data_IF_411399915001
#
_entry.id   IF_411399915001
#
_cell.length_a   1.000
_cell.length_b   1.000
_cell.length_c   1.000
_cell.angle_alpha   90.00
_cell.angle_beta   90.00
_cell.angle_gamma   90.00
#
_symmetry.space_group_name_H-M   'P 1'
#
loop_
_entity.id
_entity.type
_entity.pdbx_description
1 polymer ?
#
# COMPACT_ATOMS: atom_id res chain seq x y z
N UNK A 1 -15.70 11.68 32.74
CA UNK A 1 -13.35 12.49 32.18
C UNK A 1 -14.54 12.64 31.00
N UNK A 2 -14.12 13.56 30.42
CA UNK A 2 -13.82 14.22 28.86
C UNK A 2 -12.53 13.63 28.25
N UNK A 3 -13.05 12.46 27.29
CA UNK A 3 -11.97 12.29 26.39
C UNK A 3 -11.63 12.92 25.43
N UNK A 4 -10.55 13.92 26.16
CA UNK A 4 -9.99 14.74 25.08
C UNK A 4 -9.48 14.32 23.78
N UNK A 5 -8.91 13.53 23.28
CA UNK A 5 -8.47 12.43 22.07
C UNK A 5 -9.59 12.17 21.20
N UNK A 6 -10.84 11.46 21.76
CA UNK A 6 -11.95 11.03 21.17
C UNK A 6 -12.34 11.76 20.86
N UNK A 7 -13.05 13.38 21.54
CA UNK A 7 -13.63 14.68 20.86
C UNK A 7 -12.69 15.31 19.90
N UNK A 8 -11.47 15.47 20.08
CA UNK A 8 -11.24 15.65 19.05
C UNK A 8 -11.21 14.60 17.73
N UNK A 9 -10.77 13.55 17.60
CA UNK A 9 -10.82 12.71 16.70
C UNK A 9 -12.45 12.67 15.83
N UNK A 10 -13.64 13.26 16.84
CA UNK A 10 -15.20 12.92 16.47
C UNK A 10 -15.28 14.35 15.47
N UNK A 11 -14.32 15.34 15.68
CA UNK A 11 -14.35 16.81 15.11
C UNK A 11 -13.19 17.11 14.43
N UNK A 12 -12.50 16.49 14.08
CA UNK A 12 -11.02 15.92 13.08
C UNK A 12 -10.96 15.47 11.94
N UNK A 13 -11.32 14.31 11.96
CA UNK A 13 -11.03 13.45 11.95
C UNK A 13 -10.28 12.23 11.84
N UNK A 14 -9.70 11.50 11.38
CA UNK A 14 -8.05 10.50 11.44
C UNK A 14 -7.32 11.77 11.41
N UNK A 15 -6.17 11.18 12.24
CA UNK A 15 -5.22 12.89 12.65
C UNK A 15 -4.28 11.43 12.73
N UNK A 16 -2.93 12.03 12.57
CA UNK A 16 -1.35 11.58 13.61
C UNK A 16 -1.30 11.73 14.42
N UNK A 17 -0.69 10.24 15.37
CA UNK A 17 -0.91 10.97 16.76
C UNK A 17 -0.28 11.64 17.18
N UNK A 18 0.55 11.81 16.24
CA UNK A 18 1.59 13.42 17.19
C UNK A 18 0.68 15.14 17.53
N UNK A 19 -0.60 14.70 16.71
CA UNK A 19 -1.31 16.07 16.70
C UNK A 19 -2.77 15.76 17.73
N UNK A 20 -2.44 14.72 18.16
CA UNK A 20 -3.44 14.23 19.31
C UNK A 20 -3.10 15.27 20.68
N UNK A 21 -4.12 15.93 21.47
CA UNK A 21 -3.88 16.92 22.31
C UNK A 21 -3.10 15.86 23.68
N UNK A 22 -3.58 14.94 23.92
CA UNK A 22 -3.17 14.11 25.10
C UNK A 22 -2.54 12.32 24.54
N UNK A 23 -1.58 11.93 25.80
CA UNK A 23 -1.34 10.80 25.27
C UNK A 23 -2.63 10.09 25.14
N UNK A 24 -2.20 8.91 24.34
CA UNK A 24 -3.77 7.68 24.34
C UNK A 24 -3.39 6.84 25.66
N UNK A 25 -4.89 6.74 26.52
CA UNK A 25 -4.60 6.20 27.60
C UNK A 25 -5.56 4.33 26.99
N UNK A 26 -5.42 3.81 28.08
CA UNK A 26 -6.22 2.36 27.94
C UNK A 26 -7.50 2.60 28.00
N UNK A 27 -8.51 3.31 28.82
CA UNK A 27 -10.06 3.74 28.30
C UNK A 27 -10.33 4.57 27.23
N UNK A 28 -9.26 5.21 26.74
CA UNK A 28 -9.82 5.43 25.07
C UNK A 28 -9.47 4.15 24.52
N UNK A 29 -8.52 3.53 24.10
CA UNK A 29 -8.67 2.52 23.63
C UNK A 29 -9.77 1.50 23.86
N UNK A 30 -10.86 0.97 24.76
CA UNK A 30 -11.70 0.37 25.50
C UNK A 30 -12.74 0.97 24.73
N UNK A 31 -12.47 2.55 24.88
CA UNK A 31 -13.84 3.39 23.85
C UNK A 31 -13.91 3.35 22.67
N UNK A 32 -12.90 2.32 21.34
CA UNK A 32 -13.03 2.71 20.24
C UNK A 32 -11.64 3.67 19.55
N UNK A 33 -10.81 4.22 20.45
CA UNK A 33 -9.40 4.91 19.79
C UNK A 33 -8.49 3.72 19.79
N UNK A 34 -8.24 3.64 18.00
CA UNK A 34 -7.37 2.91 17.69
C UNK A 34 -6.45 3.49 16.98
N UNK A 35 -5.35 2.76 16.55
CA UNK A 35 -4.01 3.32 15.78
C UNK A 35 -3.86 2.69 14.33
N UNK A 36 -3.40 3.23 13.38
CA UNK A 36 -2.61 2.65 12.10
C UNK A 36 -1.28 2.52 12.52
N UNK A 37 -0.86 1.70 12.40
CA UNK A 37 0.69 1.91 12.25
C UNK A 37 1.45 0.42 11.24
N UNK A 38 1.60 1.38 9.93
CA UNK A 38 2.57 0.67 9.49
C UNK A 38 3.55 0.25 10.03
N UNK A 39 4.08 -0.80 10.41
CA UNK A 39 5.33 -0.98 10.39
C UNK A 39 6.01 -1.08 9.86
N UNK A 40 7.36 -0.82 9.52
CA UNK A 40 8.74 -1.08 8.87
C UNK A 40 8.84 -2.39 8.70
N UNK A 41 8.76 -3.34 8.12
CA UNK A 41 8.84 -5.31 8.10
C UNK A 41 10.34 -5.37 7.78
N UNK A 42 11.11 -6.22 8.89
CA UNK A 42 12.54 -6.78 8.69
C UNK A 42 12.32 -7.57 7.40
N UNK A 43 12.76 -6.98 6.23
CA UNK A 43 12.97 -8.02 5.28
C UNK A 43 13.75 -7.24 4.26
N UNK A 44 14.73 -7.70 3.69
CA UNK A 44 15.85 -7.39 2.75
C UNK A 44 15.04 -6.43 1.27
N UNK A 45 13.57 -6.55 1.55
CA UNK A 45 12.67 -5.70 0.38
C UNK A 45 12.26 -4.33 0.94
N UNK A 46 11.71 -4.24 2.03
CA UNK A 46 10.61 -3.39 2.53
C UNK A 46 11.25 -1.95 3.22
N UNK A 47 12.45 -1.82 3.60
CA UNK A 47 12.11 -0.13 4.03
C UNK A 47 11.49 1.24 3.11
N UNK A 48 9.94 1.28 4.29
CA UNK A 48 9.71 3.09 3.45
C UNK A 48 10.62 3.86 4.08
N UNK A 49 11.32 4.98 3.46
CA UNK A 49 12.12 5.53 4.31
C UNK A 49 12.01 6.16 4.95
N UNK A 50 12.77 5.88 6.36
CA UNK A 50 12.26 6.67 7.93
C UNK A 50 11.05 5.95 8.38
N UNK A 51 10.94 6.57 9.44
CA UNK A 51 9.82 6.67 10.83
C UNK A 51 8.36 7.24 9.99
N UNK A 52 7.66 6.29 9.88
CA UNK A 52 6.22 6.45 9.45
C UNK A 52 5.33 6.93 10.42
N UNK A 53 4.97 8.48 10.65
CA UNK A 53 3.49 8.66 11.99
C UNK A 53 2.07 7.82 11.78
N UNK A 54 2.24 7.08 13.12
CA UNK A 54 1.12 6.33 12.93
C UNK A 54 -0.24 6.92 13.62
N UNK A 55 -1.52 6.99 12.52
CA UNK A 55 -2.90 7.40 12.36
C UNK A 55 -3.47 7.19 13.20
N UNK A 56 -4.16 7.99 14.36
CA UNK A 56 -5.37 7.72 15.15
C UNK A 56 -6.48 7.75 14.50
N UNK A 57 -7.74 6.87 15.12
CA UNK A 57 -8.76 7.05 14.43
C UNK A 57 -9.86 6.60 15.51
N UNK A 58 -11.30 6.48 15.09
CA UNK A 58 -12.24 5.98 16.29
C UNK A 58 -12.54 5.06 15.04
N UNK A 59 -12.46 3.60 15.40
CA UNK A 59 -13.22 2.01 15.02
C UNK A 59 -14.19 1.93 14.07
N UNK A 60 -15.35 3.00 14.86
CA UNK A 60 -16.85 2.68 14.90
C UNK A 60 -17.25 3.98 14.11
N UNK A 61 -16.40 5.03 14.35
CA UNK A 61 -16.48 6.28 13.71
C UNK A 61 -16.24 6.74 11.90
N UNK A 62 -14.77 6.27 11.66
CA UNK A 62 -13.70 6.72 10.76
C UNK A 62 -13.94 5.34 9.99
N UNK A 63 -14.55 5.96 8.70
CA UNK A 63 -14.49 4.92 7.73
C UNK A 63 -12.69 4.64 7.45
N UNK A 64 -12.78 3.20 6.97
CA UNK A 64 -11.25 2.81 6.33
C UNK A 64 -10.94 3.75 5.17
N UNK A 65 -11.27 4.09 4.46
CA UNK A 65 -10.77 5.34 3.47
C UNK A 65 -10.37 6.64 4.05
N UNK A 66 -10.86 7.33 4.90
CA UNK A 66 -10.72 8.32 5.44
C UNK A 66 -9.38 8.12 6.42
N UNK A 67 -9.10 7.26 7.03
CA UNK A 67 -7.33 6.90 7.69
C UNK A 67 -6.51 6.42 6.84
N UNK A 68 -6.61 5.56 5.80
CA UNK A 68 -6.01 5.58 4.64
C UNK A 68 -5.47 6.71 4.20
N UNK A 69 -6.12 7.71 3.77
CA UNK A 69 -5.81 9.19 3.01
C UNK A 69 -4.90 9.86 3.87
N UNK A 70 -5.69 10.37 5.13
CA UNK A 70 -4.30 10.75 6.28
C UNK A 70 -3.81 10.45 6.73
N UNK A 71 -2.76 8.97 6.04
CA UNK A 71 -2.25 8.40 6.38
C UNK A 71 -0.91 9.00 5.54
N UNK A 72 -1.53 8.33 4.02
CA UNK A 72 -0.50 8.68 3.10
C UNK A 72 -0.27 10.40 2.75
N UNK A 73 -1.38 11.01 3.37
CA UNK A 73 -1.36 12.81 3.21
C UNK A 73 -0.21 12.84 4.39
N UNK A 74 0.14 12.47 5.60
CA UNK A 74 1.23 12.49 6.63
C UNK A 74 2.16 11.88 6.24
N UNK A 75 2.37 10.85 5.77
CA UNK A 75 3.52 9.79 5.30
C UNK A 75 4.01 10.01 3.96
N UNK A 76 4.22 11.35 2.81
CA UNK A 76 4.46 10.98 1.75
C UNK A 76 5.32 9.98 1.29
N UNK A 77 6.44 9.87 1.75
CA UNK A 77 7.12 8.71 1.76
C UNK A 77 7.40 7.58 1.30
N UNK A 78 5.41 7.35 1.55
CA UNK A 78 4.75 6.07 1.08
C UNK A 78 4.55 5.93 -0.13
N UNK A 79 4.31 6.84 -0.82
CA UNK A 79 4.11 7.24 -2.19
C UNK A 79 5.07 7.46 -2.72
N UNK A 80 6.46 8.46 -2.78
CA UNK A 80 7.38 8.25 -3.37
C UNK A 80 8.45 6.67 -3.37
N UNK A 81 8.57 5.90 -2.64
CA UNK A 81 9.21 5.14 -2.51
C UNK A 81 8.75 3.67 -2.78
N UNK A 82 6.87 3.13 -2.75
CA UNK A 82 6.41 2.48 -3.16
C UNK A 82 5.64 2.49 -4.59
N UNK A 83 5.72 1.57 -5.02
CA UNK A 83 4.69 1.57 -6.33
C UNK A 83 3.41 1.01 -5.23
N UNK A 84 2.43 1.67 -6.00
CA UNK A 84 0.94 1.68 -6.07
C UNK A 84 0.53 0.05 -5.13
N UNK A 85 0.63 -0.91 -6.14
CA UNK A 85 0.70 -2.66 -5.56
C UNK A 85 1.20 -2.31 -4.44
N UNK A 86 2.67 -2.28 -4.55
CA UNK A 86 3.12 -2.35 -3.03
C UNK A 86 2.36 -1.80 -1.90
N UNK A 87 2.08 -0.55 -2.23
CA UNK A 87 1.41 0.31 -0.90
C UNK A 87 0.55 -0.76 -0.49
N UNK A 88 -0.81 -1.21 -1.87
CA UNK A 88 -2.04 -2.28 -1.67
C UNK A 88 -1.67 -3.00 -0.75
N UNK A 89 -0.89 -3.94 -1.36
CA UNK A 89 -0.31 -5.30 -0.62
C UNK A 89 -0.25 -4.72 1.30
N UNK A 90 0.74 -4.13 0.82
CA UNK A 90 1.23 -3.67 2.49
C UNK A 90 -0.17 -3.39 3.30
N UNK A 91 -0.92 -2.24 3.40
CA UNK A 91 -2.13 -1.91 3.96
C UNK A 91 -2.85 -3.22 3.77
N UNK A 92 -3.23 -4.23 2.78
CA UNK A 92 -4.36 -5.50 2.67
C UNK A 92 -3.45 -6.57 3.69
N UNK A 93 -1.77 -6.68 4.26
CA UNK A 93 -1.14 -7.33 5.34
C UNK A 93 -1.35 -6.78 6.11
N UNK A 94 -2.18 -5.50 6.94
CA UNK A 94 -2.78 -5.19 8.07
C UNK A 94 -3.85 -5.19 8.51
N UNK A 95 -4.77 -5.91 7.37
CA UNK A 95 -6.54 -6.08 7.46
C UNK A 95 -7.17 -5.55 5.84
N UNK A 96 -8.03 -6.69 5.30
CA UNK A 96 -8.60 -6.24 4.02
C UNK A 96 -9.35 -5.22 4.32
N UNK A 97 -10.03 -4.87 4.90
CA UNK A 97 -10.70 -3.40 5.01
C UNK A 97 -9.57 -2.08 4.08
N UNK A 98 -8.43 -2.50 4.67
CA UNK A 98 -7.19 -1.47 4.52
C UNK A 98 -6.61 -1.63 2.98
N UNK A 99 -6.73 -2.77 2.44
CA UNK A 99 -6.32 -2.61 0.82
C UNK A 99 -7.45 -2.31 0.09
N UNK A 100 -8.64 -2.68 0.61
CA UNK A 100 -9.96 -2.52 -0.47
C UNK A 100 -9.83 -0.38 0.05
N UNK A 101 -9.83 0.39 0.94
CA UNK A 101 -9.33 1.57 1.36
C UNK A 101 -8.22 2.09 0.18
N UNK A 102 -7.36 1.36 0.23
CA UNK A 102 -6.26 1.57 -0.57
C UNK A 102 -6.31 1.51 -1.97
N UNK A 103 -7.31 0.39 -2.40
CA UNK A 103 -7.62 0.80 -4.24
C UNK A 103 -8.48 1.89 -4.35
N UNK A 104 -9.55 2.24 -3.81
CA UNK A 104 -10.06 3.80 -3.51
C UNK A 104 -9.48 4.94 -3.61
N UNK A 105 -8.52 5.13 -2.63
CA UNK A 105 -7.83 6.20 -2.50
C UNK A 105 -6.63 6.49 -3.09
N UNK A 106 -5.75 5.37 -3.69
CA UNK A 106 -4.36 5.11 -4.48
C UNK A 106 -4.29 5.92 -5.43
N UNK A 107 -5.69 6.00 -6.54
CA UNK A 107 -5.70 6.80 -7.29
C UNK A 107 -5.21 8.42 -7.22
N UNK A 108 -5.31 8.34 -6.48
CA UNK A 108 -5.57 9.86 -6.07
C UNK A 108 -4.15 10.36 -5.74
N UNK A 109 -3.03 9.49 -5.46
CA UNK A 109 -1.72 9.92 -4.98
C UNK A 109 -0.96 9.41 -5.85
N UNK A 110 -1.13 8.79 -7.08
CA UNK A 110 -0.23 8.15 -7.79
C UNK A 110 -0.62 9.10 -9.03
N UNK A 111 -0.54 9.70 -9.77
CA UNK A 111 -0.50 10.27 -11.18
C UNK A 111 -1.22 9.17 -12.21
N UNK A 112 -2.29 9.14 -12.52
CA UNK A 112 -3.44 8.13 -13.47
C UNK A 112 -2.89 8.07 -14.52
N UNK A 113 -1.60 6.82 -14.28
CA UNK A 113 -0.81 6.08 -15.84
C UNK A 113 -2.00 6.02 -16.50
N UNK A 114 -2.78 7.08 -16.94
CA UNK A 114 -3.73 6.89 -18.01
C UNK A 114 -2.62 6.36 -19.22
N UNK A 115 -3.02 4.84 -19.42
CA UNK A 115 -1.92 3.72 -19.83
C UNK A 115 -0.51 4.78 -20.21
N UNK A 116 0.53 4.42 -18.73
CA UNK A 116 1.51 4.10 -19.25
C UNK A 116 1.97 2.28 -19.20
N UNK A 117 2.02 2.20 -21.02
CA UNK A 117 2.41 0.70 -21.27
C UNK A 117 3.93 0.24 -20.76
N UNK A 118 4.07 0.96 -19.55
CA UNK A 118 5.63 0.48 -19.07
C UNK A 118 5.66 -0.50 -18.26
N UNK A 119 4.28 -1.33 -18.04
CA UNK A 119 4.06 -2.63 -17.48
C UNK A 119 3.27 -3.63 -17.92
N UNK A 120 2.99 -3.71 -19.11
CA UNK A 120 3.22 -4.89 -19.96
C UNK A 120 4.39 -5.49 -19.18
N UNK A 121 4.45 -6.62 -18.50
CA UNK A 121 5.58 -7.45 -18.54
C UNK A 121 5.76 -7.37 -20.50
N UNK A 122 6.56 -6.49 -20.81
CA UNK A 122 6.94 -7.01 -22.32
C UNK A 122 7.46 -8.25 -22.22
N UNK A 123 6.09 -9.36 -22.92
CA UNK A 123 6.80 -10.96 -22.83
C UNK A 123 7.98 -10.88 -23.38
N UNK A 124 8.69 -11.21 -22.50
CA UNK A 124 10.53 -11.05 -22.43
C UNK A 124 10.40 -12.44 -23.56
N UNK A 125 10.29 -11.84 -24.81
CA UNK A 125 10.26 -13.06 -26.13
C UNK A 125 11.99 -12.93 -26.32
N UNK A 126 12.71 -14.90 -26.39
CA UNK A 126 13.43 -14.87 -26.75
C UNK A 126 13.44 -15.23 -27.94
N UNK A 127 14.69 -14.88 -28.86
CA UNK A 127 14.90 -15.47 -30.31
C UNK A 127 15.26 -17.52 -29.70
N UNK A 128 14.83 -17.85 -30.80
CA UNK A 128 15.57 -19.65 -31.29
C UNK A 128 16.67 -19.50 -31.72
N UNK A 129 17.66 -20.26 -31.04
CA UNK A 129 19.08 -19.85 -31.41
C UNK A 129 18.92 -20.52 -32.77
N UNK A 130 18.18 -21.80 -33.43
CA UNK A 130 18.29 -22.70 -34.43
C UNK A 130 16.97 -21.74 -35.16
N UNK A 131 15.97 -21.91 -35.40
CA UNK A 131 14.79 -21.06 -36.26
C UNK A 131 14.84 -20.00 -36.47
N UNK A 132 15.23 -18.57 -35.28
CA UNK A 132 15.36 -17.48 -35.05
C UNK A 132 13.40 -16.69 -34.56
N UNK A 133 12.73 -18.03 -34.20
CA UNK A 133 11.41 -17.42 -33.63
C UNK A 133 11.88 -17.18 -32.51
N UNK A 134 11.06 -15.98 -32.20
CA UNK A 134 10.53 -15.27 -31.08
C UNK A 134 9.49 -15.60 -29.94
N UNK A 135 10.15 -16.58 -29.07
CA UNK A 135 9.09 -16.89 -28.07
C UNK A 135 9.08 -16.60 -26.73
N UNK A 136 8.08 -16.64 -26.42
CA UNK A 136 8.19 -16.20 -24.83
C UNK A 136 8.67 -16.53 -23.94
N UNK A 137 9.20 -15.84 -22.63
CA UNK A 137 9.81 -15.99 -21.62
C UNK A 137 9.29 -17.32 -20.97
N UNK A 138 9.96 -18.59 -20.85
CA UNK A 138 9.61 -19.51 -20.20
C UNK A 138 9.06 -20.62 -21.20
N UNK A 139 8.04 -20.36 -22.79
CA UNK A 139 8.09 -21.19 -24.13
C UNK A 139 9.49 -21.85 -24.57
N UNK A 140 10.37 -21.31 -24.45
CA UNK A 140 11.98 -22.06 -24.72
C UNK A 140 12.16 -23.36 -24.88
N UNK A 141 12.15 -23.91 -23.76
CA UNK A 141 12.19 -25.51 -23.75
C UNK A 141 11.76 -26.16 -24.32
N UNK A 142 9.71 -25.78 -24.72
CA UNK A 142 8.57 -26.45 -25.48
C UNK A 142 9.14 -26.25 -26.62
N UNK A 143 9.47 -25.06 -27.35
CA UNK A 143 9.75 -24.89 -28.68
C UNK A 143 10.83 -25.87 -29.52
N UNK A 144 11.85 -25.69 -27.90
CA UNK A 144 13.16 -26.33 -29.03
C UNK A 144 12.92 -28.29 -29.21
N UNK A 145 11.37 -28.32 -28.33
CA UNK A 145 11.44 -29.64 -28.76
C UNK A 145 10.62 -30.14 -29.80
N UNK A 146 9.76 -28.98 -30.28
CA UNK A 146 9.19 -29.24 -31.87
C UNK A 146 10.24 -28.53 -32.50
N UNK A 147 11.10 -27.50 -32.77
CA UNK A 147 11.68 -27.15 -33.57
C UNK A 147 12.38 -27.74 -34.67
N UNK A 148 11.80 -27.10 -36.15
CA UNK A 148 11.58 -27.67 -37.54
C UNK A 148 13.43 -27.80 -37.84
N UNK A 149 14.51 -27.06 -37.02
CA UNK A 149 15.18 -26.62 -37.49
C UNK A 149 16.79 -27.60 -35.84
N UNK A 150 16.04 -28.42 -35.49
CA UNK A 150 17.33 -28.87 -34.55
C UNK A 150 17.07 -30.24 -35.00
#
# INVERSE_FOLDING_TARGET
>A
MTFGNIVYLEKHGPVPVAELPHEITTPQRAAGLSCLTLYAGRGPAERVGGRLSPIAYLDAEHEPVAVVRALLDANPKLTEHKSRRGLRRVLGNQGQQWGEAATSVLDEYYESTAHHPDHQEAAETRSCPFCGEEVTRGGLPDHLTGCPDT
#
